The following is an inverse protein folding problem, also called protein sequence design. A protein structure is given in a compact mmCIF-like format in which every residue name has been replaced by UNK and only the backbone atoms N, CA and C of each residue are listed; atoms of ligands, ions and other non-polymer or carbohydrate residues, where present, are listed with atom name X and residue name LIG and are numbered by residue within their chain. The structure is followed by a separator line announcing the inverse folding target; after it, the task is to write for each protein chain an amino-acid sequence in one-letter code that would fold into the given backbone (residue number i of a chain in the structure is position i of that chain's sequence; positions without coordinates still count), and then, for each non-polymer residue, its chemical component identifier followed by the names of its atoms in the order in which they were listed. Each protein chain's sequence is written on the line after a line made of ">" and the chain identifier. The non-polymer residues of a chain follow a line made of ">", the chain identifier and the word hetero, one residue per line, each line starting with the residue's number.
data_IF_182013523075
#
_entry.id   IF_182013523075
#
_cell.length_a   1.000
_cell.length_b   1.000
_cell.length_c   1.000
_cell.angle_alpha   90.00
_cell.angle_beta   90.00
_cell.angle_gamma   90.00
#
_symmetry.space_group_name_H-M   'P 1'
#
loop_
_entity.id
_entity.type
_entity.pdbx_description
1 polymer ?
#
# COMPACT_ATOMS: atom_id res chain seq x y z
N UNK A 1 12.07 -2.35 10.35
CA UNK A 1 11.27 -1.15 9.73
C UNK A 1 12.91 -0.47 8.84
N UNK A 2 12.96 -0.68 7.51
CA UNK A 2 13.88 -0.13 6.96
C UNK A 2 13.98 1.13 7.04
N UNK A 3 15.73 1.39 6.62
CA UNK A 3 15.54 3.19 7.01
C UNK A 3 15.51 4.06 5.61
N UNK A 4 15.29 3.15 4.39
CA UNK A 4 15.55 3.55 2.89
C UNK A 4 13.42 3.36 2.85
N UNK A 5 12.83 2.85 2.86
CA UNK A 5 11.39 2.87 3.13
C UNK A 5 10.47 3.77 3.92
N UNK A 6 11.34 4.11 4.97
CA UNK A 6 11.10 5.33 5.60
C UNK A 6 11.90 6.79 4.74
N UNK A 7 12.25 6.85 4.43
CA UNK A 7 12.84 7.70 3.17
C UNK A 7 12.33 8.35 1.99
N UNK A 8 11.95 7.18 1.35
CA UNK A 8 10.77 7.03 0.13
C UNK A 8 9.24 7.37 0.65
N UNK A 9 8.93 6.96 1.93
CA UNK A 9 7.83 7.95 2.46
C UNK A 9 7.83 9.05 2.72
N UNK A 10 8.87 9.57 3.25
CA UNK A 10 8.92 11.27 3.71
C UNK A 10 8.88 11.60 2.07
N UNK A 11 9.83 11.51 1.13
CA UNK A 11 9.59 12.10 0.03
C UNK A 11 8.37 12.19 -0.70
N UNK A 12 7.63 10.88 -0.93
CA UNK A 12 6.32 10.69 -1.61
C UNK A 12 5.42 11.83 -0.72
N UNK A 13 5.48 11.60 0.74
CA UNK A 13 4.37 12.75 1.32
C UNK A 13 4.87 13.96 1.59
N UNK A 14 6.33 14.17 0.95
CA UNK A 14 6.88 15.74 1.24
C UNK A 14 5.99 16.41 -0.60
N UNK A 15 6.26 15.80 -1.38
CA UNK A 15 6.07 16.12 -2.61
C UNK A 15 4.53 16.00 -3.66
N UNK A 16 3.58 15.17 -2.86
CA UNK A 16 1.78 15.26 -2.59
C UNK A 16 1.70 16.65 -1.67
N UNK A 17 2.39 16.83 -0.73
CA UNK A 17 1.88 17.98 0.13
C UNK A 17 2.60 19.41 -0.65
N UNK A 18 3.78 19.52 -1.10
CA UNK A 18 4.23 20.25 -2.15
C UNK A 18 3.13 20.33 -3.29
N UNK A 19 2.62 19.42 -3.97
CA UNK A 19 2.03 19.50 -5.22
C UNK A 19 0.04 20.39 -4.74
N UNK A 20 -0.44 19.77 -3.51
CA UNK A 20 -1.38 20.53 -2.95
C UNK A 20 -1.67 21.79 -2.72
N UNK A 21 0.06 22.37 -1.94
CA UNK A 21 0.46 23.94 -2.13
C UNK A 21 0.37 24.80 -3.47
N UNK A 22 1.21 24.05 -4.21
CA UNK A 22 1.16 24.43 -5.29
C UNK A 22 -0.08 24.97 -5.96
N UNK A 23 -0.80 23.84 -6.07
CA UNK A 23 -2.56 23.46 -6.72
C UNK A 23 -3.60 24.65 -5.79
N UNK A 24 -3.10 24.84 -4.41
CA UNK A 24 -3.62 25.59 -3.36
C UNK A 24 -3.18 27.30 -3.76
N UNK A 25 -2.23 27.55 -3.94
CA UNK A 25 -1.81 29.12 -4.39
C UNK A 25 -2.62 29.05 -5.75
N UNK A 26 -2.78 28.10 -6.52
CA UNK A 26 -2.90 28.97 -7.81
C UNK A 26 -4.56 28.79 -7.80
N UNK A 27 -5.49 28.36 -6.39
CA UNK A 27 -6.72 28.61 -6.84
C UNK A 27 -7.11 29.95 -6.26
N UNK A 28 -6.24 30.20 -5.16
CA UNK A 28 -6.14 31.61 -4.44
C UNK A 28 -5.86 33.03 -5.74
N UNK A 29 -4.97 32.31 -6.41
CA UNK A 29 -4.64 33.70 -7.43
C UNK A 29 -5.74 33.77 -8.72
N UNK A 30 -6.11 32.55 -9.31
CA UNK A 30 -6.89 32.53 -10.01
C UNK A 30 -8.62 33.37 -9.55
N UNK A 31 -8.40 32.73 -8.01
CA UNK A 31 -9.77 33.36 -7.23
C UNK A 31 -9.69 34.95 -6.97
N UNK A 32 -8.81 35.60 -7.12
CA UNK A 32 -8.36 37.07 -6.78
C UNK A 32 -7.71 37.73 -8.36
N UNK A 33 -7.41 36.88 -9.08
CA UNK A 33 -6.99 37.55 -10.49
C UNK A 33 -8.35 38.47 -11.26
N UNK A 34 -9.71 38.16 -11.50
CA UNK A 34 -10.48 38.54 -11.79
C UNK A 34 -10.89 40.04 -11.27
N UNK A 35 -10.70 40.27 -9.67
CA UNK A 35 -10.20 41.08 -8.86
C UNK A 35 -9.75 42.35 -9.65
N UNK A 36 -7.70 41.36 -9.52
CA UNK A 36 -6.58 42.91 -10.25
C UNK A 36 -7.35 42.90 -11.97
N UNK A 37 -8.21 42.06 -12.51
CA UNK A 37 -8.58 42.72 -13.66
C UNK A 37 -9.66 43.81 -13.68
N UNK A 38 -10.79 43.94 -12.99
CA UNK A 38 -11.81 44.79 -13.05
C UNK A 38 -10.53 46.45 -12.61
N UNK A 39 -9.91 46.17 -11.76
CA UNK A 39 -9.22 47.06 -10.41
C UNK A 39 -8.68 48.01 -11.87
N UNK A 40 -8.30 47.06 -12.96
CA UNK A 40 -7.09 47.60 -14.07
C UNK A 40 -8.27 48.22 -15.12
N UNK A 41 -9.29 47.66 -15.67
CA UNK A 41 -10.23 48.00 -16.90
C UNK A 41 -11.52 48.96 -16.18
N UNK A 42 -11.35 48.46 -15.03
CA UNK A 42 -12.67 49.78 -14.73
C UNK A 42 -12.61 50.58 -13.63
N UNK A 43 -12.08 51.66 -13.83
CA UNK A 43 -11.52 52.65 -12.44
C UNK A 43 -12.29 53.37 -11.53
N UNK A 44 -13.42 53.31 -12.60
CA UNK A 44 -14.59 54.51 -12.40
C UNK A 44 -15.26 53.37 -11.11
N UNK A 45 -15.43 52.27 -11.40
CA UNK A 45 -16.44 51.35 -10.57
C UNK A 45 -15.48 51.33 -8.80
N UNK A 46 -15.99 51.49 -7.66
CA UNK A 46 -15.41 51.23 -6.49
C UNK A 46 -15.78 50.09 -6.34
N UNK A 47 -14.16 49.58 -6.38
CA UNK A 47 -14.17 48.10 -6.08
C UNK A 47 -14.60 47.19 -4.73
N UNK A 48 -14.07 48.58 -4.03
CA UNK A 48 -14.11 47.76 -2.38
C UNK A 48 -15.72 48.21 -1.64
N UNK A 49 -16.67 47.91 -2.78
CA UNK A 49 -17.79 47.90 -1.91
C UNK A 49 -17.81 46.43 -1.19
N UNK A 50 -18.52 46.46 0.16
CA UNK A 50 -18.85 45.47 1.28
C UNK A 50 -19.13 44.14 1.06
N UNK A 51 -19.23 44.05 -0.61
CA UNK A 51 -19.95 42.56 -1.16
C UNK A 51 -18.81 41.95 -2.18
N UNK A 52 -18.04 42.73 -2.35
CA UNK A 52 -16.95 42.05 -3.11
C UNK A 52 -15.63 41.78 -2.24
N UNK A 53 -15.32 42.20 -1.17
CA UNK A 53 -14.48 41.45 0.03
C UNK A 53 -14.60 40.36 0.66
N UNK A 54 -15.97 39.84 0.58
CA UNK A 54 -17.01 39.02 1.32
C UNK A 54 -16.21 37.76 0.47
N UNK A 55 -16.40 37.87 -0.97
CA UNK A 55 -16.10 36.44 -1.57
C UNK A 55 -14.55 35.96 -1.64
N UNK A 56 -13.96 37.34 -2.02
CA UNK A 56 -12.36 36.20 -1.61
C UNK A 56 -11.83 36.12 -0.28
N UNK A 57 -12.67 37.13 0.86
CA UNK A 57 -12.57 36.60 2.18
C UNK A 57 -13.09 35.00 2.87
N UNK A 58 -14.38 34.69 2.18
CA UNK A 58 -14.77 33.58 2.37
C UNK A 58 -14.10 32.23 1.60
N UNK A 59 -13.88 32.81 0.52
CA UNK A 59 -13.54 31.61 -0.55
C UNK A 59 -12.14 31.20 0.13
N UNK A 60 -10.80 32.35 0.17
CA UNK A 60 -9.88 32.04 1.07
C UNK A 60 -10.00 31.26 1.93
N UNK A 61 -10.39 31.43 3.10
CA UNK A 61 -11.04 30.97 4.52
C UNK A 61 -11.82 29.21 4.22
N UNK A 62 -12.65 28.95 3.27
CA UNK A 62 -13.11 28.11 3.06
C UNK A 62 -12.00 26.95 2.27
N UNK A 63 -11.17 27.32 1.71
CA UNK A 63 -10.39 27.08 0.86
C UNK A 63 -8.82 26.71 1.71
N UNK A 64 -8.97 27.39 2.58
CA UNK A 64 -7.86 27.14 3.53
C UNK A 64 -8.32 26.21 4.84
N UNK A 65 -9.10 26.15 5.31
CA UNK A 65 -9.97 24.96 5.86
C UNK A 65 -9.77 23.40 5.53
N UNK A 66 -10.18 23.55 4.11
CA UNK A 66 -10.42 22.44 2.82
C UNK A 66 -8.78 22.09 2.82
N UNK A 67 -8.24 22.65 2.33
CA UNK A 67 -6.67 22.61 2.64
C UNK A 67 -5.96 21.85 3.86
N UNK A 68 -6.14 22.28 5.24
CA UNK A 68 -5.52 22.25 6.28
C UNK A 68 -6.34 20.93 6.27
N UNK A 69 -7.49 20.91 6.46
CA UNK A 69 -8.35 19.23 6.74
C UNK A 69 -7.64 18.33 5.65
N UNK A 70 -6.97 18.76 4.68
CA UNK A 70 -6.76 17.63 4.11
C UNK A 70 -5.42 17.40 4.31
N UNK A 71 -4.52 18.15 4.69
CA UNK A 71 -3.45 17.65 4.80
C UNK A 71 -2.80 17.09 6.47
N UNK A 72 -4.37 17.32 7.20
CA UNK A 72 -4.09 16.52 8.55
C UNK A 72 -4.68 15.03 8.13
N UNK A 73 -5.88 15.55 7.37
CA UNK A 73 -6.08 13.69 7.02
C UNK A 73 -5.34 12.51 6.15
N UNK A 74 -4.43 13.62 5.17
CA UNK A 74 -3.64 12.38 5.22
C UNK A 74 -2.21 12.20 5.60
N UNK A 75 -1.95 12.85 7.00
CA UNK A 75 -0.69 13.12 7.68
C UNK A 75 -1.37 11.99 8.84
N UNK A 76 -2.96 11.50 9.38
CA UNK A 76 -3.15 11.11 10.32
C UNK A 76 -3.65 9.54 9.74
N UNK A 77 -3.63 9.13 8.40
CA UNK A 77 -4.08 8.38 7.65
C UNK A 77 -3.13 7.06 7.57
N UNK A 78 -2.24 7.16 8.49
CA UNK A 78 -1.36 5.92 8.00
C UNK A 78 -1.16 4.98 9.34
N UNK A 79 -2.15 4.78 10.58
CA UNK A 79 -2.25 3.56 11.82
C UNK A 79 -2.62 2.61 11.54
N UNK A 80 -3.39 2.16 9.86
CA UNK A 80 -3.95 1.22 9.84
C UNK A 80 -3.79 0.70 9.06
N UNK A 81 -2.68 0.19 8.40
CA UNK A 81 -2.07 -0.93 7.40
C UNK A 81 -1.15 -1.91 7.85
N UNK A 82 -0.23 -1.58 9.14
CA UNK A 82 0.60 -1.62 9.23
C UNK A 82 0.74 -3.07 10.96
N UNK A 83 0.05 -3.46 11.25
CA UNK A 83 -0.38 -4.74 12.03
C UNK A 83 -1.06 -5.97 11.73
N UNK A 84 -0.03 -6.08 9.98
CA UNK A 84 -0.23 -7.78 9.85
C UNK A 84 1.29 -7.82 8.74
N UNK A 85 2.53 -8.52 10.12
CA UNK A 85 3.42 -8.25 9.59
C UNK A 85 3.97 -7.95 7.62
N UNK A 86 4.57 -7.05 7.24
CA UNK A 86 5.02 -7.42 5.70
C UNK A 86 6.17 -8.45 5.95
N UNK A 87 6.42 -9.48 5.07
CA UNK A 87 7.38 -10.42 4.86
C UNK A 87 8.71 -9.54 5.00
N UNK A 88 9.92 -9.59 5.33
CA UNK A 88 11.09 -9.06 5.31
C UNK A 88 11.66 -9.46 4.04
N UNK A 89 12.19 -8.61 3.23
CA UNK A 89 13.22 -9.10 2.10
C UNK A 89 13.85 -10.48 1.83
N UNK A 90 14.86 -10.25 2.73
CA UNK A 90 15.33 -11.71 3.26
C UNK A 90 14.74 -12.32 4.82
N UNK A 91 14.50 -13.63 4.54
CA UNK A 91 14.03 -14.62 5.51
C UNK A 91 15.25 -15.55 6.34
N UNK A 92 15.65 -15.30 6.97
CA UNK A 92 16.71 -16.09 8.04
C UNK A 92 16.19 -17.50 8.04
N UNK A 93 16.31 -18.43 7.09
CA UNK A 93 15.79 -19.79 6.93
C UNK A 93 16.86 -20.96 7.57
N UNK A 94 16.58 -21.86 8.57
CA UNK A 94 17.69 -22.87 8.83
C UNK A 94 17.61 -23.54 7.45
N UNK A 95 18.90 -23.99 7.01
CA UNK A 95 19.20 -24.65 5.70
C UNK A 95 18.97 -26.03 5.27
N UNK A 96 18.47 -26.42 7.10
CA UNK A 96 18.66 -28.04 7.03
C UNK A 96 17.42 -28.49 7.35
N UNK A 97 16.17 -27.71 8.44
CA UNK A 97 15.06 -27.88 8.51
C UNK A 97 14.13 -26.71 7.90
N UNK A 98 14.30 -25.50 7.19
CA UNK A 98 13.59 -24.80 6.65
C UNK A 98 12.81 -23.96 7.94
N UNK A 99 13.12 -24.04 8.90
CA UNK A 99 12.16 -23.45 10.19
C UNK A 99 12.73 -21.87 9.63
N UNK A 100 12.15 -20.67 9.79
CA UNK A 100 12.30 -19.71 10.46
C UNK A 100 12.61 -18.62 11.75
N UNK A 101 13.81 -17.86 11.46
CA UNK A 101 13.95 -17.15 12.70
C UNK A 101 13.38 -15.75 13.40
N UNK A 102 12.30 -15.86 13.79
CA UNK A 102 11.94 -14.73 14.25
C UNK A 102 12.49 -13.49 15.17
N UNK A 103 13.54 -14.13 16.36
CA UNK A 103 14.07 -13.19 16.55
C UNK A 103 15.44 -13.33 16.75
N UNK A 104 16.38 -11.93 17.09
CA UNK A 104 18.11 -12.07 16.75
C UNK A 104 18.80 -13.11 17.83
N UNK A 105 18.03 -13.84 18.47
CA UNK A 105 18.83 -14.88 18.98
C UNK A 105 18.73 -16.22 19.04
N UNK A 106 19.70 -17.11 18.63
CA UNK A 106 19.85 -18.68 18.31
C UNK A 106 20.02 -19.33 19.28
N UNK A 107 18.07 -19.82 19.81
CA UNK A 107 17.93 -20.36 21.06
C UNK A 107 16.70 -21.30 20.20
N UNK A 108 16.44 -22.03 20.48
CA UNK A 108 15.57 -23.01 20.11
C UNK A 108 14.00 -22.28 20.24
N UNK A 109 13.76 -21.56 20.93
CA UNK A 109 12.07 -20.66 20.93
C UNK A 109 12.11 -19.84 19.98
N UNK A 110 13.46 -19.06 19.39
CA UNK A 110 13.58 -18.43 18.27
C UNK A 110 12.96 -19.00 16.87
N UNK A 111 13.20 -19.95 17.17
CA UNK A 111 12.72 -20.61 15.46
C UNK A 111 11.03 -21.12 15.47
N UNK A 112 10.71 -21.15 14.19
CA UNK A 112 9.15 -21.53 14.00
C UNK A 112 8.92 -21.75 12.92
N UNK A 113 7.81 -22.98 12.03
CA UNK A 113 7.75 -23.64 11.26
C UNK A 113 7.55 -22.06 9.49
N UNK A 114 7.44 -22.60 8.62
CA UNK A 114 8.10 -21.39 7.40
C UNK A 114 6.27 -21.11 7.50
N UNK A 115 5.25 -22.28 7.65
CA UNK A 115 4.05 -22.41 7.44
C UNK A 115 3.13 -21.24 8.64
N UNK A 116 3.74 -21.48 9.95
CA UNK A 116 3.40 -20.36 11.14
C UNK A 116 3.57 -18.88 11.05
N UNK A 117 5.07 -18.75 10.12
CA UNK A 117 5.44 -17.58 9.62
C UNK A 117 4.77 -16.85 8.78
N UNK A 118 4.61 -17.50 7.90
CA UNK A 118 4.26 -16.40 6.68
C UNK A 118 2.57 -16.46 7.20
N UNK A 119 1.71 -17.46 7.58
CA UNK A 119 0.50 -17.09 8.02
C UNK A 119 0.04 -16.58 8.80
N UNK A 120 1.21 -16.12 9.76
CA UNK A 120 1.14 -14.87 11.24
C UNK A 120 1.88 -13.25 10.51
N UNK A 121 1.64 -13.55 8.94
CA UNK A 121 2.81 -12.19 8.20
C UNK A 121 1.72 -11.89 7.33
N UNK A 122 0.90 -12.87 6.99
CA UNK A 122 -0.13 -12.51 5.64
C UNK A 122 -1.03 -13.20 5.82
N UNK A 123 -2.10 -12.91 4.47
CA UNK A 123 -3.28 -13.67 4.94
C UNK A 123 -3.30 -15.12 3.83
N UNK A 124 -2.56 -15.74 4.17
CA UNK A 124 -2.57 -16.68 3.08
C UNK A 124 -2.60 -17.98 4.04
N UNK A 125 -3.52 -19.03 3.45
CA UNK A 125 -3.66 -20.40 3.87
C UNK A 125 -2.77 -21.41 3.29
N UNK A 126 -2.49 -22.29 4.31
CA UNK A 126 -1.41 -23.80 3.35
C UNK A 126 -2.39 -24.98 3.37
N UNK A 127 -2.75 -25.26 2.23
CA UNK A 127 -3.31 -27.00 1.56
C UNK A 127 -2.49 -27.62 1.66
N UNK A 128 -2.75 -29.15 2.01
CA UNK A 128 -1.89 -29.63 2.84
C UNK A 128 -1.75 -30.99 1.44
N UNK A 129 -1.58 -30.55 0.45
CA UNK A 129 -1.34 -31.85 -0.49
C UNK A 129 0.09 -32.74 -1.04
N UNK A 130 -0.53 -33.96 -1.73
CA UNK A 130 0.72 -34.94 -1.88
C UNK A 130 1.01 -34.80 -3.46
N UNK A 131 2.60 -33.97 -3.71
CA UNK A 131 2.51 -34.50 -5.27
C UNK A 131 2.84 -35.58 -5.72
N UNK A 132 2.86 -35.49 -7.22
CA UNK A 132 2.39 -36.83 -7.74
C UNK A 132 4.08 -37.70 -7.45
N UNK A 133 5.25 -37.11 -7.37
CA UNK A 133 6.40 -37.88 -6.84
C UNK A 133 6.47 -38.10 -5.45
N UNK A 134 5.92 -37.54 -4.31
CA UNK A 134 5.76 -37.74 -3.02
C UNK A 134 4.68 -38.83 -3.03
N UNK A 135 3.73 -39.43 -3.90
CA UNK A 135 2.85 -40.42 -4.17
C UNK A 135 3.36 -41.45 -4.87
N UNK A 136 4.11 -41.15 -5.90
CA UNK A 136 4.55 -42.85 -6.86
C UNK A 136 5.46 -43.08 -5.56
N UNK A 137 6.81 -42.43 -4.32
CA UNK A 137 7.16 -42.32 -3.87
C UNK A 137 6.94 -43.62 -2.22
N UNK A 138 5.90 -43.17 -1.87
CA UNK A 138 4.86 -42.98 -0.86
C UNK A 138 3.52 -44.24 -0.95
N UNK A 139 3.11 -44.21 -1.76
CA UNK A 139 1.95 -44.82 -2.01
C UNK A 139 2.11 -45.37 -3.60
N UNK A 140 2.82 -46.27 -4.23
CA UNK A 140 3.16 -46.70 -5.71
C UNK A 140 2.08 -47.41 -5.71
N UNK A 141 1.10 -48.12 -5.37
CA UNK A 141 0.06 -48.92 -5.88
C UNK A 141 -1.05 -47.71 -6.46
N UNK A 142 -1.17 -47.05 -5.21
CA UNK A 142 -2.14 -45.89 -5.97
C UNK A 142 -1.66 -45.14 -6.71
N UNK A 143 -0.46 -44.70 -7.37
CA UNK A 143 0.34 -44.11 -8.01
C UNK A 143 -0.34 -44.50 -9.25
N UNK A 144 0.03 -45.87 -9.30
CA UNK A 144 0.08 -46.40 -10.35
C UNK A 144 -1.50 -46.07 -10.94
N UNK A 145 -2.45 -46.98 -10.35
CA UNK A 145 -4.54 -46.74 -10.22
C UNK A 145 -4.41 -45.29 -10.99
N UNK A 146 -4.40 -44.19 -10.12
CA UNK A 146 -4.51 -42.74 -10.33
C UNK A 146 -3.49 -42.43 -12.12
N UNK A 147 -2.76 -42.40 -12.12
CA UNK A 147 -1.82 -42.53 -13.50
C UNK A 147 -3.11 -43.31 -14.71
N UNK A 148 -3.38 -44.61 -14.74
CA UNK A 148 -4.26 -45.59 -14.84
C UNK A 148 -5.39 -45.05 -15.27
N UNK A 149 -6.36 -44.09 -14.24
CA UNK A 149 -7.68 -43.53 -14.59
C UNK A 149 -7.14 -42.34 -15.13
N UNK A 150 -6.42 -41.34 -14.86
CA UNK A 150 -6.01 -40.54 -15.47
C UNK A 150 -5.71 -40.47 -17.16
N UNK A 151 -4.95 -41.72 -17.57
CA UNK A 151 -5.05 -42.03 -19.34
C UNK A 151 -6.54 -42.37 -19.42
N UNK A 152 -7.13 -43.48 -18.57
CA UNK A 152 -8.84 -43.44 -19.64
C UNK A 152 -9.88 -42.03 -19.35
N UNK A 153 -9.73 -41.27 -18.70
CA UNK A 153 -10.47 -39.95 -18.32
C UNK A 153 -10.01 -38.64 -19.26
N UNK A 154 -8.82 -38.66 -19.29
CA UNK A 154 -7.92 -37.45 -19.70
C UNK A 154 -7.34 -37.35 -20.74
N UNK A 155 -6.88 -38.61 -22.17
CA UNK A 155 -5.92 -39.15 -22.41
C UNK A 155 -5.12 -37.51 -23.26
N UNK A 156 -5.70 -36.75 -23.54
CA UNK A 156 -4.72 -35.46 -23.81
C UNK A 156 -3.65 -34.95 -23.15
N UNK A 157 -3.44 -35.20 -21.62
CA UNK A 157 -2.78 -34.64 -20.36
C UNK A 157 -1.79 -35.56 -19.98
N UNK A 158 -1.09 -36.64 -20.83
CA UNK A 158 -0.88 -38.31 -20.54
C UNK A 158 0.52 -37.55 -19.98
N UNK A 159 0.91 -36.20 -20.58
CA UNK A 159 2.66 -35.50 -20.75
C UNK A 159 3.14 -34.69 -19.95
N UNK A 160 2.33 -33.95 -19.01
CA UNK A 160 2.57 -33.29 -18.08
C UNK A 160 2.76 -33.48 -16.65
#
# INVERSE_FOLDING_TARGET
>A
MDRTARHEEKNIRRDLTLFLVILFSIVLFMSNLIAIVDCFLHPEIPYFAQDHFAVGGINGVVCGILFCLTVLCTNNGRQTVLQGGTLKAILPICANCKQVRVSDTYTIESWQPLECYITEHTATQFSHGCCPDCMEKLYPGFATEIKNHHIQTRPELSYI
#
